data_IF_682487092542
#
_entry.id   IF_682487092542
#
_cell.length_a   1.000
_cell.length_b   1.000
_cell.length_c   1.000
_cell.angle_alpha   90.00
_cell.angle_beta   90.00
_cell.angle_gamma   90.00
#
_symmetry.space_group_name_H-M   'P 1'
#
loop_
_entity.id
_entity.type
_entity.pdbx_description
1 polymer ?
#
# COMPACT_ATOMS: atom_id res chain seq x y z
N UNK A 1 -5.75 19.08 -10.92
CA UNK A 1 -5.79 18.05 -10.55
C UNK A 1 -7.29 16.84 -10.00
N UNK A 2 -7.20 15.83 -11.17
CA UNK A 2 -8.39 15.01 -10.67
C UNK A 2 -8.72 15.01 -9.32
N UNK A 3 -10.08 14.87 -8.95
CA UNK A 3 -10.48 14.64 -7.50
C UNK A 3 -9.88 13.23 -7.10
N UNK A 4 -10.59 12.34 -8.01
CA UNK A 4 -9.83 11.01 -7.80
C UNK A 4 -8.26 10.84 -7.74
N UNK A 5 -7.81 11.14 -8.73
CA UNK A 5 -6.00 10.61 -8.51
C UNK A 5 -5.79 11.89 -7.27
N UNK A 6 -6.12 12.78 -6.24
CA UNK A 6 -5.38 13.07 -4.98
C UNK A 6 -6.06 12.24 -4.02
N UNK A 7 -7.37 11.61 -4.04
CA UNK A 7 -7.97 10.48 -3.39
C UNK A 7 -6.76 9.28 -3.07
N UNK A 8 -6.69 8.79 -4.57
CA UNK A 8 -5.42 8.00 -4.68
C UNK A 8 -4.31 7.84 -4.36
N UNK A 9 -3.47 9.26 -4.71
CA UNK A 9 -2.15 9.35 -3.74
C UNK A 9 -2.07 9.55 -2.18
N UNK A 10 -3.32 10.03 -1.51
CA UNK A 10 -3.81 10.22 -0.26
C UNK A 10 -3.91 8.87 0.46
N UNK A 11 -4.57 7.77 -0.39
CA UNK A 11 -4.33 5.98 0.36
C UNK A 11 -2.95 5.59 0.08
N UNK A 12 -2.34 5.73 -0.80
CA UNK A 12 -0.63 5.53 -1.55
C UNK A 12 0.10 6.01 -0.32
N UNK A 13 -0.49 7.14 0.11
CA UNK A 13 0.88 7.72 1.11
C UNK A 13 0.98 7.16 2.49
N UNK A 14 -0.40 6.70 2.97
CA UNK A 14 -1.45 6.45 4.35
C UNK A 14 -0.61 4.63 4.27
N UNK A 15 -0.98 4.29 3.10
CA UNK A 15 -0.33 2.56 2.93
C UNK A 15 0.86 2.68 3.14
N UNK A 16 1.86 3.70 2.09
CA UNK A 16 3.57 3.26 2.73
C UNK A 16 4.08 3.51 4.05
N UNK A 17 2.96 4.96 4.76
CA UNK A 17 3.31 4.93 6.28
C UNK A 17 2.97 3.94 6.95
N UNK A 18 2.02 2.94 6.94
CA UNK A 18 1.78 1.81 7.51
C UNK A 18 2.83 0.63 7.44
N UNK A 19 3.67 0.50 6.06
CA UNK A 19 3.84 -0.58 5.55
C UNK A 19 5.97 0.23 6.31
N UNK A 20 6.64 1.26 6.03
CA UNK A 20 7.44 1.67 6.52
C UNK A 20 7.48 1.79 8.03
N UNK A 21 6.26 1.72 9.22
CA UNK A 21 6.30 1.78 10.24
C UNK A 21 6.19 0.22 10.61
N UNK A 22 5.86 -0.28 10.44
CA UNK A 22 5.73 -1.85 10.79
C UNK A 22 7.12 -2.81 9.85
N UNK A 23 7.05 -2.62 8.82
CA UNK A 23 8.48 -3.11 8.10
C UNK A 23 10.02 -2.72 7.86
N UNK A 24 10.27 -1.35 8.66
CA UNK A 24 10.85 -0.79 8.58
C UNK A 24 11.33 -0.33 6.55
N UNK A 25 12.00 -1.22 6.33
CA UNK A 25 12.41 -1.19 4.47
C UNK A 25 11.51 -2.13 3.94
N UNK A 26 10.97 -1.40 2.57
CA UNK A 26 9.87 -1.30 1.99
C UNK A 26 10.32 -1.33 0.77
N UNK A 27 10.93 -2.17 -0.28
CA UNK A 27 11.21 -2.38 -1.77
C UNK A 27 10.64 -1.09 -2.66
N UNK A 28 11.27 -0.33 -3.45
CA UNK A 28 11.33 0.63 -4.08
C UNK A 28 10.00 -0.19 -5.67
N UNK A 29 9.98 -0.83 -5.68
CA UNK A 29 9.86 -1.73 -6.44
C UNK A 29 7.91 -1.93 -6.05
N UNK A 30 7.71 -1.88 -4.66
CA UNK A 30 6.61 -2.09 -4.13
C UNK A 30 5.59 -0.91 -4.67
N UNK A 31 6.49 0.60 -4.13
CA UNK A 31 5.98 1.58 -4.53
C UNK A 31 5.22 1.72 -6.13
N UNK A 32 5.64 1.00 -6.78
CA UNK A 32 5.65 1.18 -8.97
C UNK A 32 3.54 -0.04 -8.75
N UNK A 33 3.66 -1.18 -7.89
CA UNK A 33 2.78 -2.16 -7.72
C UNK A 33 1.39 -1.31 -6.92
N UNK A 34 1.77 -0.32 -6.12
CA UNK A 34 0.65 -0.20 -5.08
C UNK A 34 -0.14 1.47 -5.85
N UNK A 35 1.11 2.24 -7.28
CA UNK A 35 0.50 3.17 -7.73
C UNK A 35 -0.43 3.08 -9.39
N UNK A 36 -0.27 1.51 -9.36
CA UNK A 36 -1.44 1.02 -10.26
C UNK A 36 -2.86 0.49 -9.73
N UNK A 37 -2.95 0.53 -8.46
CA UNK A 37 -3.74 0.14 -7.93
C UNK A 37 -5.03 1.02 -7.40
N UNK A 38 -6.71 0.48 -8.01
CA UNK A 38 -7.65 1.67 -7.54
C UNK A 38 -7.55 1.98 -6.00
N UNK A 39 -8.13 3.22 -5.52
CA UNK A 39 -8.33 3.79 -4.07
C UNK A 39 -8.73 2.80 -3.23
N UNK A 40 -9.75 1.92 -3.83
CA UNK A 40 -10.49 0.67 -3.13
C UNK A 40 -9.34 -0.13 -2.92
N UNK A 41 -8.76 -0.86 -3.81
CA UNK A 41 -7.73 -1.88 -3.32
C UNK A 41 -6.86 -1.09 -2.25
N UNK A 42 -6.05 0.35 -2.62
CA UNK A 42 -5.24 0.58 -1.47
C UNK A 42 -6.04 0.18 0.22
N UNK A 43 -7.01 0.50 -0.07
CA UNK A 43 -7.27 0.81 1.26
C UNK A 43 -7.77 -0.91 2.05
N UNK A 44 -8.10 -2.01 0.93
CA UNK A 44 -8.07 -2.94 1.32
C UNK A 44 -6.77 -3.94 1.89
N UNK A 45 -5.69 -3.15 1.15
CA UNK A 45 -4.32 -3.62 1.15
C UNK A 45 -4.05 -2.49 2.38
N UNK A 46 -4.80 -1.47 3.43
CA UNK A 46 -3.83 -1.04 4.60
C UNK A 46 -4.53 -1.76 5.74
N UNK A 47 -5.80 -2.99 5.18
CA UNK A 47 -6.12 -3.73 6.09
C UNK A 47 -4.94 -5.10 6.58
N UNK A 48 -4.96 -5.80 5.07
CA UNK A 48 -3.77 -6.53 5.48
C UNK A 48 -2.30 -6.53 5.58
N UNK A 49 -1.87 -5.62 5.17
CA UNK A 49 -0.64 -4.79 5.56
C UNK A 49 -0.95 -4.67 7.13
N UNK A 50 -2.18 -4.12 8.29
CA UNK A 50 -2.11 -4.19 9.73
C UNK A 50 -2.16 -5.49 10.30
N UNK A 51 -2.40 -6.65 9.38
CA UNK A 51 -3.19 -7.83 10.07
C UNK A 51 -1.82 -9.03 9.36
N UNK A 52 -0.81 -8.85 8.35
CA UNK A 52 0.07 -9.85 7.81
C UNK A 52 1.30 -9.88 9.18
N UNK A 53 2.03 -10.57 9.24
CA UNK A 53 3.29 -10.81 10.43
C UNK A 53 4.72 -10.30 9.94
N UNK A 54 5.04 -10.40 8.18
CA UNK A 54 6.33 -10.48 7.44
C UNK A 54 5.72 -9.49 6.16
N UNK A 55 6.57 -8.72 5.81
CA UNK A 55 6.19 -8.26 4.43
C UNK A 55 6.30 -8.88 3.44
N UNK A 56 6.81 -10.33 3.35
CA UNK A 56 6.51 -11.30 2.08
C UNK A 56 5.36 -11.53 1.96
N UNK A 57 4.58 -11.72 3.05
CA UNK A 57 2.97 -12.12 3.24
C UNK A 57 2.17 -10.92 2.93
N UNK A 58 2.46 -10.09 2.86
CA UNK A 58 1.89 -8.51 2.40
C UNK A 58 2.02 -8.73 0.82
N UNK A 59 3.29 -8.57 0.21
CA UNK A 59 3.56 -8.78 -0.99
C UNK A 59 2.40 -10.09 -1.50
N UNK A 60 3.19 -11.58 -1.01
CA UNK A 60 1.95 -12.40 -1.68
C UNK A 60 0.45 -12.10 -2.23
N UNK A 61 0.13 -11.30 -0.99
CA UNK A 61 -1.49 -10.87 -0.94
C UNK A 61 -1.93 -10.30 -1.79
N UNK A 62 -0.84 -9.69 -2.69
CA UNK A 62 -1.48 -8.60 -3.87
C UNK A 62 -1.48 -9.50 -5.24
N UNK A 63 -1.03 -10.47 -5.15
CA UNK A 63 -0.78 -11.32 -7.09
C UNK A 63 -2.50 -11.83 -6.61
#
# INVERSE_FOLDING_TARGET
>A
MDIEQGIQQGALLILRGILQRRFQIVPDSLDFLLSERSVKQLDDLCDIALTVEALDDFVNSMT
#
